data_IF_479352096633
#
_entry.id   IF_479352096633
#
_cell.length_a   1.000
_cell.length_b   1.000
_cell.length_c   1.000
_cell.angle_alpha   90.00
_cell.angle_beta   90.00
_cell.angle_gamma   90.00
#
_symmetry.space_group_name_H-M   'P 1'
#
loop_
_entity.id
_entity.type
_entity.pdbx_description
1 polymer ?
#
# COMPACT_ATOMS: atom_id res chain seq x y z
N UNK A 1 5.51 -15.27 2.83
CA UNK A 1 4.18 -14.62 1.80
C UNK A 1 3.28 -14.21 3.19
N UNK A 2 2.62 -13.12 2.95
CA UNK A 2 1.97 -12.87 4.37
C UNK A 2 -0.13 -13.29 4.01
N UNK A 3 -0.63 -13.46 4.66
CA UNK A 3 -2.09 -13.81 4.40
C UNK A 3 -2.86 -12.61 3.75
N UNK A 4 -3.30 -13.31 2.66
CA UNK A 4 -3.58 -11.93 1.55
C UNK A 4 -4.96 -11.27 2.15
N UNK A 5 -6.09 -12.16 2.66
CA UNK A 5 -7.11 -11.96 3.00
C UNK A 5 -7.35 -11.45 4.57
N UNK A 6 -6.77 -12.02 5.10
CA UNK A 6 -6.11 -11.07 6.53
C UNK A 6 -5.95 -9.65 6.35
N UNK A 7 -5.08 -9.70 5.62
CA UNK A 7 -4.43 -8.00 5.30
C UNK A 7 -5.43 -7.73 4.87
N UNK A 8 -6.50 -7.63 4.19
CA UNK A 8 -7.50 -7.20 3.36
C UNK A 8 -8.60 -6.70 4.03
N UNK A 9 -8.84 -7.67 5.35
CA UNK A 9 -9.88 -7.43 6.41
C UNK A 9 -9.52 -6.16 7.06
N UNK A 10 -8.02 -6.60 7.67
CA UNK A 10 -7.16 -5.67 8.39
C UNK A 10 -7.28 -3.96 7.77
N UNK A 11 -7.34 -4.06 6.67
CA UNK A 11 -6.99 -2.72 6.34
C UNK A 11 -8.61 -2.00 6.04
N UNK A 12 -9.71 -3.02 5.33
CA UNK A 12 -10.98 -2.82 5.44
C UNK A 12 -11.59 -2.05 6.71
N UNK A 13 -10.93 -2.90 8.10
CA UNK A 13 -11.61 -2.62 9.61
C UNK A 13 -10.75 -1.47 9.82
N UNK A 14 -9.55 -1.13 9.25
CA UNK A 14 -8.77 0.17 9.94
C UNK A 14 -9.71 1.47 9.00
N UNK A 15 -10.27 1.25 7.85
CA UNK A 15 -10.86 2.49 6.97
C UNK A 15 -12.61 2.29 7.47
N UNK A 16 -12.95 1.28 8.74
CA UNK A 16 -14.08 1.14 9.03
C UNK A 16 -15.49 0.81 7.94
N UNK A 17 -15.09 0.49 7.06
CA UNK A 17 -15.55 -0.26 6.31
C UNK A 17 -16.35 -1.58 6.15
N UNK A 18 -17.60 -2.24 6.23
CA UNK A 18 -18.09 -3.59 6.27
C UNK A 18 -17.50 -4.35 4.33
N UNK A 19 -18.14 -5.60 5.02
CA UNK A 19 -17.75 -5.80 3.21
C UNK A 19 -18.73 -5.61 2.46
N UNK A 20 -20.16 -5.29 2.40
CA UNK A 20 -21.05 -4.92 1.41
C UNK A 20 -20.87 -3.14 1.18
N UNK A 21 -19.94 -2.39 1.79
CA UNK A 21 -19.15 -1.24 1.06
C UNK A 21 -18.05 -1.22 1.13
N UNK A 22 -17.39 -2.14 1.33
CA UNK A 22 -16.22 -2.60 0.16
C UNK A 22 -16.70 -2.35 -0.92
N UNK A 23 -17.80 -3.75 -1.41
CA UNK A 23 -18.07 -4.06 -2.35
C UNK A 23 -18.68 -3.10 -3.24
N UNK A 24 -19.17 -1.98 -2.94
CA UNK A 24 -19.65 -0.86 -3.19
C UNK A 24 -18.91 0.03 -3.45
N UNK A 25 -17.76 0.05 -2.94
CA UNK A 25 -16.08 1.07 -3.64
C UNK A 25 -15.80 0.39 -5.10
N UNK A 26 -15.78 -0.87 -4.99
CA UNK A 26 -15.21 -1.52 -6.08
C UNK A 26 -15.94 -1.25 -7.50
N UNK A 27 -17.54 -0.14 -7.05
CA UNK A 27 -18.27 -0.11 -8.33
C UNK A 27 -17.40 1.04 -9.09
N UNK A 28 -17.22 1.55 -7.91
CA UNK A 28 -16.31 3.37 -8.85
C UNK A 28 -15.29 2.41 -9.80
N UNK A 29 -14.64 1.32 -9.76
CA UNK A 29 -13.80 0.52 -10.35
C UNK A 29 -14.42 0.24 -11.58
N UNK A 30 -15.77 0.18 -11.92
CA UNK A 30 -16.09 -1.01 -12.57
C UNK A 30 -16.08 -2.59 -12.50
N UNK A 31 -15.98 -2.89 -11.08
CA UNK A 31 -16.20 -4.30 -10.70
C UNK A 31 -17.47 -4.57 -10.08
N UNK A 32 -17.97 -5.13 -10.33
CA UNK A 32 -19.24 -5.68 -9.63
C UNK A 32 -18.87 -7.12 -8.88
N UNK A 33 -19.29 -6.76 -7.78
CA UNK A 33 -19.13 -8.34 -6.79
C UNK A 33 -20.05 -7.91 -5.95
N UNK A 34 -20.30 -8.83 -5.28
CA UNK A 34 -20.82 -8.47 -3.89
C UNK A 34 -20.59 -8.88 -2.68
N UNK A 35 -20.64 -8.85 -1.63
CA UNK A 35 -20.15 -8.98 -0.20
C UNK A 35 -19.72 -10.45 0.02
N UNK A 36 -20.40 -11.86 -0.56
CA UNK A 36 -19.73 -12.88 -0.32
C UNK A 36 -18.89 -12.98 -0.76
N UNK A 37 -18.01 -12.35 -2.03
CA UNK A 37 -17.21 -12.18 -3.05
C UNK A 37 -16.07 -12.01 -1.69
N UNK A 38 -16.53 -10.84 -1.19
CA UNK A 38 -15.30 -9.89 -0.22
C UNK A 38 -14.93 -11.09 0.98
N UNK A 39 -16.12 -11.88 1.65
CA UNK A 39 -16.36 -12.71 2.84
C UNK A 39 -15.06 -13.99 2.34
N UNK A 40 -15.55 -14.31 0.83
CA UNK A 40 -14.79 -15.31 0.67
C UNK A 40 -12.86 -15.38 0.07
N UNK A 41 -12.63 -13.52 -0.10
CA UNK A 41 -11.50 -13.52 -0.35
C UNK A 41 -10.83 -13.40 0.87
N UNK A 42 -11.77 -12.74 2.32
CA UNK A 42 -10.85 -12.62 3.37
C UNK A 42 -10.49 -13.54 4.12
N UNK A 43 -11.44 -14.79 4.15
CA UNK A 43 -11.07 -16.28 4.54
C UNK A 43 -10.72 -17.09 3.94
N UNK A 44 -9.98 -16.48 2.39
CA UNK A 44 -9.14 -17.31 1.47
C UNK A 44 -9.99 -18.93 0.90
N UNK A 45 -10.76 -18.61 0.66
CA UNK A 45 -12.01 -19.56 0.10
C UNK A 45 -11.40 -19.12 -1.25
N UNK A 46 -11.47 -18.05 -1.72
CA UNK A 46 -11.35 -17.48 -3.15
C UNK A 46 -10.56 -16.15 -3.48
N UNK A 47 -9.78 -15.82 -4.30
CA UNK A 47 -8.54 -14.53 -4.35
C UNK A 47 -9.08 -13.68 -5.14
N UNK A 48 -9.40 -12.50 -4.90
CA UNK A 48 -9.30 -11.83 -6.35
C UNK A 48 -8.79 -11.92 -7.22
N UNK A 49 -9.07 -11.38 -8.37
CA UNK A 49 -7.55 -11.19 -9.40
C UNK A 49 -7.70 -9.90 -9.42
N UNK A 50 -6.15 -9.68 -10.76
CA UNK A 50 -4.98 -8.83 -10.09
C UNK A 50 -6.11 -7.33 -10.25
N UNK A 51 -6.85 -7.49 -11.39
CA UNK A 51 -7.65 -6.09 -11.26
C UNK A 51 -8.23 -5.60 -10.24
N UNK A 52 -9.26 -6.81 -9.69
CA UNK A 52 -9.94 -6.83 -7.97
C UNK A 52 -8.97 -6.44 -6.95
N UNK A 53 -7.35 -7.29 -7.22
CA UNK A 53 -6.43 -6.26 -5.63
C UNK A 53 -5.83 -4.89 -6.07
N UNK A 54 -5.83 -4.81 -7.47
CA UNK A 54 -5.27 -3.07 -7.12
C UNK A 54 -6.38 -2.57 -7.20
N UNK A 55 -7.63 -2.71 -7.67
CA UNK A 55 -8.31 -1.96 -6.81
C UNK A 55 -8.63 -1.98 -5.58
N UNK A 56 -9.06 -2.96 -4.79
CA UNK A 56 -8.25 -3.08 -3.56
C UNK A 56 -7.58 -2.04 -2.06
N UNK A 57 -6.20 -2.06 -3.03
CA UNK A 57 -5.09 -1.38 -2.70
C UNK A 57 -5.74 0.01 -2.82
N UNK A 58 -6.09 0.18 -3.62
CA UNK A 58 -6.53 1.81 -4.16
C UNK A 58 -7.68 2.42 -3.15
N UNK A 59 -8.40 1.67 -2.44
CA UNK A 59 -10.02 1.91 -2.18
C UNK A 59 -9.08 1.96 -0.76
N UNK A 60 -8.30 0.92 -0.06
CA UNK A 60 -7.82 0.80 1.34
C UNK A 60 -6.37 1.43 1.74
N UNK A 61 -5.83 1.98 0.57
CA UNK A 61 -4.61 3.24 0.63
C UNK A 61 -3.46 2.03 1.28
N UNK A 62 -3.20 0.66 0.62
CA UNK A 62 -2.37 0.33 0.53
C UNK A 62 -1.08 0.49 -0.67
N UNK A 63 -0.03 1.15 -0.31
CA UNK A 63 0.53 2.18 -0.94
C UNK A 63 1.96 0.93 -1.21
N UNK A 64 2.20 0.59 -0.23
CA UNK A 64 3.50 -0.71 -0.12
C UNK A 64 3.05 -2.10 -0.18
N UNK A 65 2.88 -2.32 -1.36
CA UNK A 65 2.16 -3.99 -1.63
C UNK A 65 2.73 -5.14 -1.15
N UNK A 66 4.36 -4.65 -1.42
CA UNK A 66 5.31 -5.27 -1.74
C UNK A 66 5.43 -5.53 0.31
N UNK A 67 5.57 -4.26 0.62
CA UNK A 67 6.16 -5.08 2.53
C UNK A 67 4.61 -5.25 2.85
N UNK A 68 3.60 -5.03 2.64
CA UNK A 68 2.03 -5.10 3.31
C UNK A 68 1.87 -6.87 2.62
N UNK A 69 2.28 -7.27 1.67
CA UNK A 69 1.72 -8.72 1.26
C UNK A 69 3.12 -9.92 1.50
N UNK A 70 4.12 -9.63 0.72
CA UNK A 70 5.09 -10.44 0.40
C UNK A 70 6.08 -9.98 1.87
N UNK A 71 6.46 -8.96 2.36
CA UNK A 71 7.48 -8.97 3.38
C UNK A 71 8.46 -7.73 3.22
N UNK A 72 9.46 -7.48 3.82
CA UNK A 72 10.14 -6.90 4.14
C UNK A 72 10.73 -5.97 3.10
N UNK A 73 10.51 -5.04 2.46
CA UNK A 73 11.20 -4.57 0.64
C UNK A 73 12.87 -4.61 0.89
N UNK A 74 13.53 -5.67 -0.08
CA UNK A 74 15.18 -4.86 -0.03
C UNK A 74 15.64 -3.52 -0.42
N UNK A 75 14.46 -2.82 -1.15
CA UNK A 75 14.99 -1.48 -0.97
C UNK A 75 13.88 -0.08 0.07
N UNK A 76 13.40 -0.99 0.45
CA UNK A 76 12.72 0.18 1.66
C UNK A 76 14.92 0.72 2.32
N UNK A 77 14.75 2.19 2.17
CA UNK A 77 15.79 2.41 3.08
C UNK A 77 15.40 2.55 4.53
N UNK A 78 14.81 2.62 5.51
CA UNK A 78 14.54 2.19 6.63
C UNK A 78 14.57 0.93 7.27
N UNK A 79 14.47 -0.11 6.77
CA UNK A 79 15.09 -1.35 6.67
C UNK A 79 15.42 -1.87 7.88
N UNK A 80 16.96 -1.16 8.64
CA UNK A 80 18.01 -0.94 9.35
C UNK A 80 17.52 -0.47 10.76
N UNK A 81 16.52 0.58 10.69
CA UNK A 81 16.34 1.50 11.38
C UNK A 81 14.59 1.40 12.49
N UNK A 82 15.16 1.73 14.17
CA UNK A 82 13.96 1.42 14.74
C UNK A 82 13.14 2.83 14.52
N UNK A 83 12.08 2.60 15.17
CA UNK A 83 10.74 3.37 15.19
C UNK A 83 11.94 5.15 15.30
N UNK A 84 12.34 5.32 16.30
CA UNK A 84 12.98 6.70 16.23
C UNK A 84 14.13 6.99 15.14
N UNK A 85 14.59 6.13 14.89
CA UNK A 85 15.96 6.29 13.73
C UNK A 85 14.86 6.40 12.25
N UNK A 86 13.88 6.33 12.12
CA UNK A 86 12.70 6.27 11.40
C UNK A 86 12.26 8.12 11.20
N UNK A 87 11.42 8.29 12.53
CA UNK A 87 11.29 9.82 13.07
C UNK A 87 12.09 10.45 12.77
N UNK A 88 13.77 10.19 13.01
CA UNK A 88 14.93 11.23 12.78
C UNK A 88 14.75 11.50 10.83
N UNK A 89 14.96 10.36 10.18
CA UNK A 89 14.77 10.49 9.14
C UNK A 89 13.55 11.11 8.31
N UNK A 90 12.10 11.73 8.90
CA UNK A 90 11.27 11.67 8.61
C UNK A 90 11.26 13.39 9.06
N UNK A 91 11.79 13.67 9.69
CA UNK A 91 12.00 15.10 10.48
C UNK A 91 12.74 15.74 9.56
N UNK A 92 14.00 15.16 9.22
CA UNK A 92 15.16 15.64 7.99
C UNK A 92 14.28 15.74 6.61
N UNK A 93 13.41 15.04 6.17
CA UNK A 93 12.80 14.92 5.11
C UNK A 93 11.70 16.22 5.23
N UNK A 94 10.95 16.57 6.15
CA UNK A 94 10.00 17.51 6.53
C UNK A 94 11.01 18.69 6.06
N UNK A 95 12.25 19.04 7.13
CA UNK A 95 13.18 20.16 7.03
C UNK A 95 13.64 20.36 5.56
N UNK A 96 14.05 19.17 4.70
CA UNK A 96 14.37 19.42 3.00
C UNK A 96 13.19 20.08 2.33
N UNK A 97 12.26 19.44 2.61
CA UNK A 97 10.59 19.91 1.88
C UNK A 97 10.62 21.33 2.61
N UNK A 98 10.58 22.29 3.52
CA UNK A 98 10.68 23.46 3.80
C UNK A 98 11.11 24.55 3.57
N UNK A 99 12.20 24.26 2.43
CA UNK A 99 13.44 25.07 1.79
C UNK A 99 12.64 25.23 0.86
N UNK A 100 12.06 24.53 0.23
CA UNK A 100 11.85 24.38 -1.47
C UNK A 100 12.57 24.26 -2.26
N UNK A 101 13.62 23.95 -2.42
CA UNK A 101 15.00 24.25 -2.78
C UNK A 101 15.18 22.73 -3.41
N UNK A 102 14.21 21.53 -2.89
CA UNK A 102 13.98 19.81 -3.18
C UNK A 102 13.51 19.59 -3.54
N UNK A 103 12.69 20.36 -4.45
CA UNK A 103 11.24 20.08 -5.01
C UNK A 103 11.52 18.72 -6.18
N UNK A 104 10.90 17.90 -6.28
CA UNK A 104 11.24 16.48 -7.26
C UNK A 104 10.69 17.01 -8.55
N UNK A 105 11.34 17.05 -9.69
CA UNK A 105 11.05 17.86 -11.22
C UNK A 105 9.69 17.21 -11.46
N UNK A 106 9.87 15.63 -11.82
CA UNK A 106 9.22 14.90 -11.94
C UNK A 106 9.24 13.67 -11.64
N UNK A 107 8.41 12.28 -12.08
CA UNK A 107 8.19 10.81 -11.93
C UNK A 107 10.03 10.11 -12.24
N UNK A 108 10.61 10.89 -13.72
CA UNK A 108 12.11 10.29 -13.86
C UNK A 108 13.25 9.94 -12.71
N UNK A 109 12.85 11.52 -12.10
CA UNK A 109 13.50 11.77 -10.59
C UNK A 109 13.59 10.51 -10.16
N UNK A 110 12.53 10.12 -9.64
CA UNK A 110 12.21 8.87 -8.74
C UNK A 110 13.25 7.71 -9.09
N UNK A 111 13.24 7.27 -10.82
CA UNK A 111 13.75 6.35 -10.99
C UNK A 111 15.29 6.58 -11.06
N UNK A 112 15.80 7.63 -11.41
CA UNK A 112 17.39 7.81 -11.20
C UNK A 112 17.64 7.40 -9.56
N UNK A 113 16.84 7.68 -8.49
CA UNK A 113 17.68 7.50 -6.88
C UNK A 113 17.00 5.75 -7.20
N UNK A 114 15.95 5.61 -7.22
CA UNK A 114 16.25 3.73 -7.58
C UNK A 114 17.16 2.95 -8.51
N UNK A 115 17.89 3.33 -9.59
CA UNK A 115 18.90 2.96 -10.19
C UNK A 115 20.15 3.45 -9.25
N UNK A 116 20.19 3.95 -8.50
CA UNK A 116 21.24 4.68 -8.04
C UNK A 116 21.65 3.58 -6.56
N UNK A 117 20.79 3.03 -5.91
CA UNK A 117 20.47 2.02 -5.07
C UNK A 117 21.10 0.70 -5.46
N UNK A 118 20.53 0.36 -6.83
CA UNK A 118 21.04 -1.20 -6.80
C UNK A 118 22.57 -1.31 -6.81
N UNK A 119 23.47 0.19 -6.93
CA UNK A 119 25.06 0.09 -6.94
C UNK A 119 25.45 0.23 -5.53
#
# INVERSE_FOLDING_TARGET
>A
MKDLGKTIAKYRKEHKLNQSQLAKELENYDIYVKQNSISAWELGTATPNARQFLALCEILEIYDIYTDFIGQSPLNPFRNLNETGMNKVLEYIRDLESTGNYKPADIIHIHVIQERKVF
#
